data_IF_069408880494
#
_entry.id   IF_069408880494
#
_cell.length_a   1.000
_cell.length_b   1.000
_cell.length_c   1.000
_cell.angle_alpha   90.00
_cell.angle_beta   90.00
_cell.angle_gamma   90.00
#
_symmetry.space_group_name_H-M   'P 1'
#
loop_
_entity.id
_entity.type
_entity.pdbx_description
1 polymer ?
#
# COMPACT_ATOMS: atom_id res chain seq x y z
N UNK A 1 5.75 11.55 -14.90
CA UNK A 1 6.00 10.85 -16.00
C UNK A 1 4.94 11.14 -17.35
N UNK A 2 3.38 11.51 -17.03
CA UNK A 2 2.86 11.88 -18.16
C UNK A 2 1.41 12.96 -17.10
N UNK A 3 1.42 13.69 -17.90
CA UNK A 3 0.54 14.70 -17.84
C UNK A 3 -0.61 15.22 -18.99
N UNK A 4 -0.78 14.34 -19.81
CA UNK A 4 -1.49 14.24 -20.77
C UNK A 4 -3.09 14.86 -20.39
N UNK A 5 -3.19 14.22 -19.47
CA UNK A 5 -5.35 14.30 -19.00
C UNK A 5 -5.13 14.53 -17.53
N UNK A 6 -4.13 15.41 -16.74
CA UNK A 6 -4.31 16.01 -15.37
C UNK A 6 -2.91 16.20 -15.13
N UNK A 7 -2.90 16.40 -14.15
CA UNK A 7 -1.70 16.61 -13.27
C UNK A 7 -1.26 15.36 -12.84
N UNK A 8 0.01 15.46 -12.40
CA UNK A 8 1.19 13.78 -12.34
C UNK A 8 0.50 13.55 -10.69
N UNK A 9 -0.10 12.14 -10.91
CA UNK A 9 -0.05 11.44 -9.54
C UNK A 9 0.33 10.78 -9.38
N UNK A 10 0.83 9.99 -7.95
CA UNK A 10 1.23 8.97 -7.81
C UNK A 10 2.00 8.88 -6.48
N UNK A 11 2.81 7.70 -6.04
CA UNK A 11 3.46 6.99 -4.82
C UNK A 11 4.43 7.56 -4.59
N UNK A 12 5.55 8.36 -3.16
CA UNK A 12 6.66 8.16 -3.17
C UNK A 12 7.08 7.17 -2.05
N UNK A 13 8.19 6.24 -2.64
CA UNK A 13 9.21 5.10 -2.60
C UNK A 13 9.89 5.34 -1.34
N UNK A 14 10.00 4.97 -0.16
CA UNK A 14 11.46 5.20 0.73
C UNK A 14 11.88 3.59 1.21
N UNK A 15 13.12 3.13 0.41
CA UNK A 15 13.21 1.72 0.21
C UNK A 15 14.53 1.72 -0.17
N UNK A 16 15.82 1.15 0.49
CA UNK A 16 17.22 1.08 -0.20
C UNK A 16 17.15 0.19 -1.11
N UNK A 17 16.44 -0.04 -1.68
CA UNK A 17 16.49 -0.63 -3.17
C UNK A 17 16.30 0.70 -4.40
N UNK A 18 15.45 1.38 -3.97
CA UNK A 18 14.95 2.55 -4.86
C UNK A 18 16.14 3.13 -5.59
N UNK A 19 16.00 3.23 -6.88
CA UNK A 19 16.87 3.49 -8.15
C UNK A 19 16.23 4.49 -9.23
N UNK A 20 16.96 5.18 -9.89
CA UNK A 20 16.58 5.58 -11.59
C UNK A 20 15.24 4.60 -11.79
N UNK A 21 15.94 3.33 -12.18
CA UNK A 21 14.97 2.35 -13.29
C UNK A 21 13.80 1.87 -12.60
N UNK A 22 13.95 1.64 -11.23
CA UNK A 22 13.19 1.50 -10.59
C UNK A 22 11.77 2.37 -10.45
N UNK A 23 11.91 4.01 -10.46
CA UNK A 23 11.11 4.89 -10.63
C UNK A 23 10.60 5.02 -11.97
N UNK A 24 11.59 4.74 -12.68
CA UNK A 24 10.52 4.60 -13.84
C UNK A 24 9.76 3.66 -14.40
N UNK A 25 10.00 1.95 -14.26
CA UNK A 25 8.98 1.32 -14.45
C UNK A 25 8.55 1.31 -13.49
N UNK A 26 7.78 1.84 -11.89
CA UNK A 26 6.98 2.28 -11.39
C UNK A 26 6.20 3.61 -11.88
N UNK A 27 6.67 4.18 -12.64
CA UNK A 27 6.02 5.35 -13.37
C UNK A 27 5.21 5.25 -14.52
N UNK A 28 5.73 4.52 -15.05
CA UNK A 28 5.30 3.53 -16.22
C UNK A 28 4.12 2.75 -15.57
N UNK A 29 3.75 1.63 -14.83
CA UNK A 29 2.95 1.31 -14.17
C UNK A 29 1.89 2.22 -13.40
N UNK A 30 2.52 3.50 -13.19
CA UNK A 30 1.27 4.32 -12.84
C UNK A 30 0.32 5.21 -13.90
N UNK A 31 1.22 5.65 -15.02
CA UNK A 31 0.03 6.19 -16.10
C UNK A 31 -0.65 5.24 -16.35
N UNK A 32 -0.46 4.22 -16.83
CA UNK A 32 -1.31 2.82 -17.12
C UNK A 32 -2.83 2.84 -15.65
N UNK A 33 -2.00 2.35 -14.31
CA UNK A 33 -3.08 2.41 -13.44
C UNK A 33 -4.40 3.68 -13.45
N UNK A 34 -3.55 5.27 -13.62
CA UNK A 34 -4.81 6.09 -13.21
C UNK A 34 -5.38 6.60 -14.71
N UNK A 35 -4.97 6.30 -15.91
CA UNK A 35 -5.19 6.23 -17.09
C UNK A 35 -7.26 5.06 -16.91
N UNK A 36 -6.87 4.24 -16.36
CA UNK A 36 -7.87 3.24 -16.71
C UNK A 36 -9.04 3.65 -15.67
N UNK A 37 -8.57 4.61 -14.47
CA UNK A 37 -9.54 5.54 -13.80
C UNK A 37 -10.87 5.96 -14.92
N UNK A 38 -10.69 6.38 -15.45
CA UNK A 38 -11.23 7.35 -16.27
C UNK A 38 -11.36 9.08 -15.52
N UNK A 39 -9.94 9.14 -14.57
CA UNK A 39 -10.28 10.37 -14.03
C UNK A 39 -8.80 11.21 -14.49
N UNK A 40 -9.26 12.52 -14.84
CA UNK A 40 -7.82 13.51 -14.97
C UNK A 40 -7.30 13.58 -14.45
N UNK A 41 -6.27 12.68 -14.02
CA UNK A 41 -5.21 12.19 -13.11
C UNK A 41 -3.95 11.97 -14.02
N UNK A 42 -2.73 12.41 -13.98
CA UNK A 42 -1.50 11.96 -14.91
C UNK A 42 -0.91 10.78 -14.21
N UNK A 43 0.24 10.84 -14.74
CA UNK A 43 1.10 9.72 -13.86
C UNK A 43 2.65 10.18 -13.33
N UNK A 44 1.83 9.82 -12.05
CA UNK A 44 3.60 10.19 -11.40
C UNK A 44 4.68 9.10 -10.18
N UNK A 45 5.43 9.23 -9.76
CA UNK A 45 6.33 8.66 -9.19
C UNK A 45 7.50 9.27 -8.63
N UNK A 46 8.06 8.97 -7.47
CA UNK A 46 8.88 9.24 -7.05
C UNK A 46 9.21 8.81 -5.58
N UNK A 47 10.42 9.08 -5.14
CA UNK A 47 11.38 8.17 -3.97
C UNK A 47 12.71 8.37 -3.46
N UNK A 48 13.13 7.50 -2.82
CA UNK A 48 14.57 7.85 -1.83
C UNK A 48 14.83 6.23 -1.43
N UNK A 49 15.89 6.16 -1.71
CA UNK A 49 16.75 5.25 -1.14
C UNK A 49 16.95 4.51 0.42
N UNK A 50 16.09 5.98 1.02
CA UNK A 50 16.33 6.32 2.45
C UNK A 50 15.52 4.50 3.19
N UNK A 51 16.05 4.07 3.92
CA UNK A 51 14.91 3.21 4.89
C UNK A 51 15.09 3.35 6.10
N UNK A 52 13.10 3.54 6.19
CA UNK A 52 12.55 4.10 7.53
C UNK A 52 12.59 3.03 8.64
N UNK A 53 12.92 1.80 7.94
CA UNK A 53 12.91 0.46 8.81
C UNK A 53 13.86 0.73 10.39
N UNK A 54 13.49 0.78 11.63
CA UNK A 54 14.64 0.77 12.74
C UNK A 54 15.27 2.03 12.91
N UNK A 55 14.51 2.89 12.63
CA UNK A 55 14.58 4.36 12.55
C UNK A 55 13.33 5.30 13.47
N UNK A 56 14.04 6.25 14.34
CA UNK A 56 13.07 6.48 15.49
C UNK A 56 12.10 7.44 14.66
N UNK A 57 10.98 7.74 14.86
CA UNK A 57 10.05 8.78 14.67
C UNK A 57 10.64 10.14 13.96
N UNK A 58 12.10 10.50 15.14
CA UNK A 58 12.85 11.89 14.76
C UNK A 58 13.62 11.82 13.52
N UNK A 59 14.19 10.45 13.37
CA UNK A 59 15.32 10.53 12.19
C UNK A 59 14.01 10.70 10.67
N UNK A 60 13.28 9.84 10.83
CA UNK A 60 12.13 9.81 9.51
C UNK A 60 11.41 11.08 9.35
N UNK A 61 11.17 12.18 10.53
CA UNK A 61 10.47 13.16 10.57
C UNK A 61 11.62 14.35 9.93
N UNK A 62 12.79 14.26 10.37
CA UNK A 62 14.13 14.92 9.51
C UNK A 62 14.12 14.51 8.26
N UNK A 63 14.15 13.40 8.04
CA UNK A 63 14.55 12.65 6.57
C UNK A 63 13.31 13.66 5.57
N UNK A 64 12.43 13.35 5.72
CA UNK A 64 10.62 14.22 5.23
C UNK A 64 10.93 15.54 5.47
N UNK A 65 11.38 15.95 6.27
CA UNK A 65 11.42 17.76 6.03
C UNK A 65 12.70 17.83 4.87
N UNK A 66 13.52 17.50 5.10
CA UNK A 66 14.92 17.79 4.15
C UNK A 66 14.23 17.61 2.52
N UNK A 67 13.93 16.16 2.70
CA UNK A 67 13.54 15.73 1.22
C UNK A 67 12.23 16.44 0.87
N UNK A 68 11.30 17.35 1.74
CA UNK A 68 10.32 17.80 1.13
C UNK A 68 10.35 19.84 0.63
N UNK A 69 11.71 20.03 1.42
CA UNK A 69 12.16 21.16 1.14
C UNK A 69 12.97 21.28 -0.37
N UNK A 70 13.69 20.62 -0.64
CA UNK A 70 13.60 20.53 -2.15
C UNK A 70 12.61 20.00 -2.53
N UNK A 71 11.93 18.85 -2.31
CA UNK A 71 10.59 18.16 -3.60
C UNK A 71 9.38 19.64 -3.69
N UNK A 72 9.38 20.35 -2.20
CA UNK A 72 7.93 21.57 -2.73
C UNK A 72 8.07 22.29 -3.67
N UNK A 73 9.35 22.22 -4.79
CA UNK A 73 9.83 23.13 -5.98
C UNK A 73 9.15 22.90 -6.99
N UNK A 74 8.74 21.42 -7.40
CA UNK A 74 8.07 20.85 -8.11
C UNK A 74 6.99 20.28 -8.16
N UNK A 75 6.48 20.45 -6.88
CA UNK A 75 4.67 19.74 -6.24
C UNK A 75 3.68 21.18 -6.09
N UNK A 76 2.57 20.05 -6.56
CA UNK A 76 1.55 21.37 -6.21
C UNK A 76 0.02 21.02 -6.62
N UNK A 77 -0.64 21.01 -6.11
CA UNK A 77 -2.42 20.68 -5.87
C UNK A 77 -2.90 20.42 -7.61
N UNK A 78 -2.09 21.22 -8.35
CA UNK A 78 -2.53 21.27 -9.86
C UNK A 78 -1.18 20.76 -10.77
N UNK A 79 -0.07 20.70 -10.35
CA UNK A 79 1.31 19.92 -10.22
C UNK A 79 1.13 18.71 -10.70
N UNK A 80 1.82 18.72 -9.54
CA UNK A 80 2.17 16.68 -8.80
C UNK A 80 2.04 16.71 -7.79
N UNK A 81 1.07 15.74 -7.53
CA UNK A 81 -0.04 15.43 -6.02
C UNK A 81 0.74 14.17 -6.12
N UNK A 82 2.06 14.37 -4.52
CA UNK A 82 2.59 12.88 -4.43
C UNK A 82 1.18 11.98 -3.29
N UNK A 83 1.94 10.62 -3.25
CA UNK A 83 0.92 9.74 -2.34
C UNK A 83 2.09 9.31 -1.32
N UNK A 84 1.45 7.98 -0.46
CA UNK A 84 2.17 7.24 -0.09
C UNK A 84 2.47 5.83 -0.96
N UNK A 85 3.34 5.36 -0.87
CA UNK A 85 3.86 3.63 -1.56
C UNK A 85 4.96 3.01 0.16
N UNK A 86 5.54 2.20 -0.57
CA UNK A 86 6.20 1.61 0.22
C UNK A 86 7.11 2.17 0.99
N UNK A 87 7.31 2.24 2.31
CA UNK A 87 7.81 3.25 3.30
C UNK A 87 7.45 4.44 3.29
N UNK A 88 6.26 5.12 2.97
CA UNK A 88 5.18 6.55 2.93
C UNK A 88 3.80 5.87 3.26
N UNK A 89 3.55 6.01 4.62
CA UNK A 89 2.51 5.89 5.47
C UNK A 89 1.64 7.29 5.42
N UNK A 90 1.19 7.33 6.16
CA UNK A 90 0.05 8.34 6.76
C UNK A 90 1.05 9.26 7.73
N UNK A 91 2.30 8.72 9.00
CA UNK A 91 2.96 9.23 9.31
C UNK A 91 3.75 9.91 8.56
N UNK A 92 4.53 9.56 7.22
CA UNK A 92 5.09 10.50 6.51
C UNK A 92 4.41 11.34 5.73
N UNK A 93 3.70 11.15 5.14
CA UNK A 93 2.70 12.24 4.55
C UNK A 93 2.33 13.67 5.46
N UNK A 94 2.41 13.12 6.98
CA UNK A 94 1.99 14.08 7.75
C UNK A 94 3.32 14.63 7.79
N UNK A 95 4.51 14.47 7.71
CA UNK A 95 5.49 15.35 8.13
C UNK A 95 6.16 15.69 6.62
N UNK A 96 5.89 15.44 5.51
CA UNK A 96 6.05 15.95 4.30
C UNK A 96 5.15 17.23 4.07
N UNK A 97 3.76 16.45 4.59
CA UNK A 97 2.72 18.04 4.55
C UNK A 97 3.24 19.49 5.24
N UNK A 98 3.49 18.75 6.43
CA UNK A 98 3.58 20.41 7.71
C UNK A 98 5.07 20.56 7.32
N UNK A 99 6.29 19.95 6.52
CA UNK A 99 7.13 21.34 5.75
C UNK A 99 6.60 21.87 5.01
N UNK A 100 5.69 21.19 3.50
CA UNK A 100 5.54 21.45 2.57
C UNK A 100 4.55 23.24 2.84
N UNK A 101 3.79 22.47 3.62
CA UNK A 101 2.97 23.83 4.34
C UNK A 101 4.18 25.15 4.64
N UNK A 102 5.27 24.56 5.93
CA UNK A 102 5.80 25.76 6.48
C UNK A 102 7.03 26.63 5.44
N UNK A 103 7.23 25.66 4.31
CA UNK A 103 8.14 26.25 3.30
C UNK A 103 7.66 26.95 2.22
N UNK A 104 6.29 26.68 1.44
CA UNK A 104 5.17 27.13 0.75
C UNK A 104 4.09 28.39 1.52
N UNK A 105 3.93 28.17 2.69
CA UNK A 105 2.96 29.15 3.02
C UNK A 105 1.77 29.02 2.60
N UNK A 106 1.43 27.41 2.25
CA UNK A 106 0.23 27.24 1.32
C UNK A 106 -0.69 26.08 2.09
N UNK A 107 -1.54 26.01 2.47
CA UNK A 107 -2.57 24.91 2.72
C UNK A 107 -3.51 24.55 1.90
N UNK A 108 -2.93 23.41 0.29
CA UNK A 108 -3.92 23.35 -0.47
C UNK A 108 -3.88 21.64 -0.43
N UNK A 109 -4.60 21.16 -1.96
CA UNK A 109 -4.76 20.07 -2.23
C UNK A 109 -3.39 18.90 -2.21
N UNK A 110 -2.36 19.35 -2.15
CA UNK A 110 -0.64 18.62 -2.23
C UNK A 110 -1.07 17.63 -1.25
N UNK A 111 -0.07 16.09 -1.87
CA UNK A 111 -0.13 15.16 -1.43
C UNK A 111 -1.73 14.56 -0.84
N UNK A 112 -1.85 13.46 -1.10
CA UNK A 112 -2.85 12.36 -0.88
C UNK A 112 -2.42 11.53 0.52
N UNK A 113 -3.18 10.97 1.18
CA UNK A 113 -3.42 10.17 2.40
C UNK A 113 -2.99 11.29 3.69
N UNK A 114 -3.31 12.32 3.21
CA UNK A 114 -3.59 13.34 5.06
C UNK A 114 -4.30 12.53 5.97
N UNK A 115 -4.04 13.09 7.35
CA UNK A 115 -5.22 12.78 8.24
C UNK A 115 -6.38 14.02 8.27
N UNK A 116 -7.24 13.26 8.84
CA UNK A 116 -8.53 14.06 8.42
C UNK A 116 -8.68 15.72 9.42
N UNK A 117 -7.78 15.77 9.94
CA UNK A 117 -7.56 16.91 10.80
C UNK A 117 -6.81 17.74 10.15
N UNK A 118 -6.06 17.45 9.00
CA UNK A 118 -5.31 18.41 7.93
C UNK A 118 -5.51 18.17 6.43
N UNK A 119 -6.71 18.11 6.05
CA UNK A 119 -6.93 17.84 4.66
C UNK A 119 -7.13 17.12 3.84
N UNK A 120 -6.75 15.79 5.12
CA UNK A 120 -7.39 14.34 3.98
C UNK A 120 -8.82 13.67 4.01
N UNK A 121 -9.01 12.62 2.92
CA UNK A 121 -10.42 12.54 3.17
C UNK A 121 -10.65 11.33 3.95
N UNK A 122 -11.79 10.44 3.93
CA UNK A 122 -12.44 9.69 4.65
C UNK A 122 -11.55 8.32 3.78
N UNK A 123 -10.71 8.00 4.16
CA UNK A 123 -10.13 6.66 3.74
C UNK A 123 -10.95 5.47 3.54
N UNK A 124 -11.02 4.34 2.48
CA UNK A 124 -11.49 3.11 2.61
C UNK A 124 -10.08 2.00 2.69
N UNK A 125 -9.37 1.71 3.81
CA UNK A 125 -8.91 1.27 4.09
C UNK A 125 -8.78 -0.31 3.05
N UNK A 126 -10.17 -0.69 2.59
CA UNK A 126 -9.88 -1.61 2.19
C UNK A 126 -10.23 -1.95 0.53
N UNK A 127 -10.22 -0.26 0.07
CA UNK A 127 -10.63 -0.17 -1.46
C UNK A 127 -9.86 -1.01 -1.90
N UNK A 128 -8.34 -1.09 -2.09
CA UNK A 128 -7.30 -1.74 -3.17
C UNK A 128 -7.59 -2.96 -3.17
N UNK A 129 -7.37 -3.84 -1.70
CA UNK A 129 -7.82 -5.32 -1.80
C UNK A 129 -8.94 -5.88 -2.20
N UNK A 130 -10.10 -5.03 -1.82
CA UNK A 130 -11.39 -5.07 -2.30
C UNK A 130 -11.21 -5.54 -4.17
N UNK A 131 -10.58 -4.37 -4.47
CA UNK A 131 -10.68 -4.12 -6.42
C UNK A 131 -10.16 -5.26 -6.66
N UNK A 132 -8.98 -5.40 -6.05
CA UNK A 132 -8.32 -6.74 -6.60
C UNK A 132 -9.13 -7.85 -6.94
N UNK A 133 -9.78 -8.25 -5.71
CA UNK A 133 -10.34 -9.51 -5.61
C UNK A 133 -12.39 -9.61 -6.22
N UNK A 134 -12.71 -7.84 -6.68
CA UNK A 134 -13.61 -7.93 -7.91
C UNK A 134 -13.26 -7.48 -8.84
N UNK A 135 -12.49 -7.26 -9.42
CA UNK A 135 -11.21 -7.55 -10.53
C UNK A 135 -11.60 -9.20 -11.10
N UNK A 136 -10.65 -9.97 -9.92
CA UNK A 136 -10.80 -11.21 -10.25
C UNK A 136 -11.69 -12.19 -10.28
N UNK A 137 -13.07 -11.62 -9.61
CA UNK A 137 -14.69 -12.56 -9.75
C UNK A 137 -15.56 -11.86 -10.88
N UNK A 138 -15.20 -10.82 -11.51
CA UNK A 138 -15.50 -10.62 -13.03
C UNK A 138 -14.40 -11.36 -13.83
N UNK A 139 -13.30 -11.77 -13.92
CA UNK A 139 -12.68 -12.45 -15.00
C UNK A 139 -13.28 -13.95 -14.98
N UNK A 140 -13.06 -14.25 -13.35
CA UNK A 140 -13.88 -15.70 -12.99
C UNK A 140 -15.51 -15.67 -13.88
N UNK A 141 -16.19 -15.11 -13.75
CA UNK A 141 -17.31 -14.67 -14.24
C UNK A 141 -17.70 -15.31 -16.01
N UNK A 142 -16.77 -14.07 -16.45
CA UNK A 142 -16.31 -14.26 -17.94
C UNK A 142 -15.57 -16.19 -18.11
N UNK A 143 -15.02 -16.72 -17.13
CA UNK A 143 -15.20 -18.18 -17.68
C UNK A 143 -16.27 -18.86 -17.22
N UNK A 144 -16.99 -19.20 -16.75
CA UNK A 144 -18.16 -19.36 -15.99
C UNK A 144 -17.77 -20.15 -14.51
N UNK A 145 -17.06 -19.52 -13.84
CA UNK A 145 -16.55 -19.76 -12.76
C UNK A 145 -16.75 -18.85 -11.56
N UNK A 146 -16.59 -19.29 -10.18
CA UNK A 146 -16.96 -18.33 -8.85
C UNK A 146 -15.82 -18.70 -8.07
N UNK A 147 -15.83 -17.77 -7.14
CA UNK A 147 -14.71 -17.85 -5.70
C UNK A 147 -15.02 -18.59 -4.89
N UNK A 148 -16.57 -18.92 -5.42
CA UNK A 148 -16.95 -20.01 -4.08
C UNK A 148 -16.45 -21.53 -4.08
N UNK A 149 -16.41 -21.86 -2.76
CA UNK A 149 -15.79 -23.16 -2.53
C UNK A 149 -14.06 -23.16 -3.36
N UNK A 150 -13.54 -22.32 -3.59
CA UNK A 150 -12.15 -22.26 -3.93
C UNK A 150 -11.48 -21.72 -2.74
N UNK A 151 -10.17 -22.79 -3.20
CA UNK A 151 -8.85 -22.33 -2.61
C UNK A 151 -8.06 -21.68 -2.38
N UNK A 152 -7.98 -20.60 -2.14
CA UNK A 152 -6.75 -19.46 -2.05
C UNK A 152 -5.87 -19.33 -1.49
N UNK A 153 -5.18 -18.80 -1.99
CA UNK A 153 -3.74 -18.42 -1.06
C UNK A 153 -3.11 -16.52 -1.63
N UNK A 154 -2.81 -15.89 -0.55
CA UNK A 154 -2.77 -14.54 -0.69
C UNK A 154 -1.24 -14.25 -0.29
N UNK A 155 -0.42 -13.66 -1.13
CA UNK A 155 0.61 -13.57 -1.00
C UNK A 155 0.86 -12.23 -0.47
N UNK A 156 1.87 -12.09 0.45
CA UNK A 156 1.58 -10.37 1.65
C UNK A 156 0.72 -10.96 2.35
N UNK A 157 0.64 -9.60 3.73
CA UNK A 157 0.08 -9.47 5.39
C UNK A 157 0.24 -7.94 4.98
N UNK A 158 0.41 -7.44 4.55
CA UNK A 158 0.09 -5.64 4.47
C UNK A 158 -1.78 -5.47 4.38
N UNK A 159 -1.50 -4.28 4.33
CA UNK A 159 -3.45 -3.89 4.22
C UNK A 159 -3.64 -4.51 2.94
N UNK A 160 -3.60 -4.49 1.63
CA UNK A 160 -3.70 -5.22 0.57
C UNK A 160 -4.40 -6.29 0.94
N UNK A 161 -3.31 -7.18 1.43
CA UNK A 161 -3.24 -8.26 1.09
C UNK A 161 -4.57 -8.94 2.48
N UNK A 162 -4.84 -8.23 3.11
CA UNK A 162 -5.60 -8.59 4.92
C UNK A 162 -7.00 -7.95 4.07
N UNK A 163 -7.39 -6.99 3.42
CA UNK A 163 -8.68 -6.78 2.88
C UNK A 163 -9.12 -8.02 1.81
N UNK A 164 -7.88 -8.07 0.76
CA UNK A 164 -8.20 -9.25 -0.16
C UNK A 164 -8.56 -10.48 0.67
N UNK A 165 -8.11 -11.02 1.98
CA UNK A 165 -8.56 -12.26 1.99
C UNK A 165 -9.92 -12.23 3.14
N UNK A 166 -10.42 -11.23 2.91
CA UNK A 166 -11.30 -10.38 3.58
C UNK A 166 -12.47 -10.76 2.72
N UNK A 167 -11.95 -9.77 1.27
CA UNK A 167 -13.30 -9.91 0.25
C UNK A 167 -13.31 -11.26 -0.54
N UNK A 168 -12.70 -12.33 -0.48
CA UNK A 168 -12.34 -13.32 -0.90
C UNK A 168 -12.79 -14.02 0.07
N UNK A 169 -13.18 -14.17 1.20
CA UNK A 169 -13.48 -15.07 2.12
C UNK A 169 -15.05 -14.81 2.19
N UNK A 170 -15.39 -13.51 2.05
CA UNK A 170 -16.87 -13.15 1.43
C UNK A 170 -17.51 -13.40 0.57
N UNK A 171 -16.91 -13.67 -0.30
CA UNK A 171 -17.30 -14.46 -1.73
C UNK A 171 -17.38 -15.66 -1.54
N UNK A 172 -17.07 -16.48 -0.39
CA UNK A 172 -17.22 -17.93 -0.58
C UNK A 172 -15.95 -18.42 -0.48
N UNK A 173 -14.71 -18.35 -0.83
CA UNK A 173 -13.30 -18.65 -0.89
C UNK A 173 -12.73 -18.83 0.47
N UNK A 174 -12.40 -19.77 0.68
CA UNK A 174 -11.20 -20.37 1.42
C UNK A 174 -9.83 -20.21 1.62
N UNK A 175 -9.19 -18.76 2.06
CA UNK A 175 -8.25 -18.63 2.01
C UNK A 175 -6.89 -19.88 3.35
N UNK A 176 -6.28 -19.73 2.72
CA UNK A 176 -5.09 -21.21 3.44
C UNK A 176 -4.08 -20.32 4.00
N UNK A 177 -3.64 -19.91 3.11
CA UNK A 177 -1.72 -19.15 3.27
C UNK A 177 -2.17 -17.39 3.01
N UNK A 178 -0.63 -16.86 3.52
CA UNK A 178 -0.30 -15.04 3.67
C UNK A 178 0.82 -15.60 4.29
N UNK A 179 1.58 -14.73 3.97
CA UNK A 179 3.24 -14.54 3.92
C UNK A 179 3.57 -13.07 4.22
N UNK A 180 4.77 -12.93 4.54
CA UNK A 180 5.61 -11.69 4.58
C UNK A 180 6.82 -11.82 4.42
N UNK A 181 7.81 -11.04 4.59
CA UNK A 181 9.47 -10.80 3.67
C UNK A 181 10.41 -12.41 4.67
N UNK A 182 9.30 -12.45 5.13
CA UNK A 182 10.16 -13.27 6.50
C UNK A 182 10.04 -15.25 5.82
N UNK A 183 8.67 -15.28 5.66
CA UNK A 183 7.93 -16.78 5.37
C UNK A 183 6.29 -16.53 5.17
N UNK A 184 6.19 -17.86 5.24
CA UNK A 184 4.81 -18.22 4.90
C UNK A 184 3.97 -18.87 6.15
N UNK A 185 2.39 -18.39 6.56
CA UNK A 185 1.52 -19.35 7.17
C UNK A 185 0.86 -20.10 6.21
N UNK A 186 0.63 -21.56 6.97
CA UNK A 186 -0.46 -22.00 6.37
C UNK A 186 -1.74 -22.87 7.27
N UNK A 187 -2.70 -21.94 7.28
CA UNK A 187 -3.71 -22.82 7.78
C UNK A 187 -4.66 -23.42 7.07
N UNK A 188 -5.12 -24.59 6.93
CA UNK A 188 -5.98 -26.06 6.16
C UNK A 188 -7.60 -25.40 6.65
N UNK A 189 -7.50 -24.65 7.98
CA UNK A 189 -8.92 -24.81 8.20
C UNK A 189 -9.24 -23.05 7.28
N UNK A 190 -8.31 -22.54 7.32
CA UNK A 190 -9.01 -20.89 6.77
C UNK A 190 -8.10 -20.12 7.53
N UNK A 191 -7.83 -18.68 7.35
CA UNK A 191 -7.01 -17.93 7.44
C UNK A 191 -8.01 -17.05 8.91
N UNK A 192 -7.51 -17.42 9.92
CA UNK A 192 -8.32 -16.26 11.44
C UNK A 192 -7.64 -14.61 11.13
N UNK A 193 -8.98 -14.04 9.99
CA UNK A 193 -8.35 -12.53 9.91
C UNK A 193 -8.24 -11.77 11.14
N UNK A 194 -9.14 -11.91 12.12
CA UNK A 194 -8.89 -10.86 13.43
C UNK A 194 -7.89 -11.66 14.17
N UNK A 195 -7.40 -12.47 13.96
CA UNK A 195 -5.64 -13.04 14.70
C UNK A 195 -4.71 -12.04 13.61
N UNK A 196 -4.85 -12.05 12.38
CA UNK A 196 -4.22 -11.46 11.79
C UNK A 196 -3.66 -9.79 11.72
N UNK A 197 -5.47 -9.21 11.63
CA UNK A 197 -5.31 -7.56 11.80
C UNK A 197 -4.50 -7.61 13.17
N UNK A 198 -5.23 -7.99 14.16
CA UNK A 198 -4.42 -7.98 15.64
C UNK A 198 -2.53 -7.74 15.62
N UNK A 199 -2.16 -8.64 14.87
CA UNK A 199 -0.96 -9.09 14.25
C UNK A 199 -0.08 -7.80 13.89
N UNK A 200 -1.05 -7.79 12.48
CA UNK A 200 -0.53 -6.37 11.71
C UNK A 200 -0.68 -5.02 11.91
N UNK A 201 -2.44 -4.94 12.25
CA UNK A 201 -2.42 -3.70 12.27
C UNK A 201 -2.43 -2.86 13.81
N UNK A 202 -2.40 -3.98 14.63
CA UNK A 202 -2.20 -3.28 16.21
C UNK A 202 -1.16 -3.16 16.81
N UNK A 203 -0.40 -5.00 16.71
CA UNK A 203 0.93 -4.78 17.12
C UNK A 203 2.48 -4.50 16.39
N UNK A 204 1.78 -4.69 14.66
CA UNK A 204 2.93 -4.05 13.92
C UNK A 204 3.63 -5.33 14.34
N UNK A 205 3.58 -6.53 14.48
CA UNK A 205 3.85 -7.64 14.34
C UNK A 205 4.75 -8.78 13.09
N UNK A 206 4.86 -9.68 13.18
CA UNK A 206 5.24 -10.54 12.36
C UNK A 206 4.35 -11.52 11.90
N UNK A 207 3.52 -11.58 10.72
CA UNK A 207 2.76 -13.36 10.50
C UNK A 207 3.21 -14.10 11.06
N UNK A 208 4.35 -14.93 11.48
CA UNK A 208 4.82 -15.98 12.00
C UNK A 208 4.23 -16.17 13.77
N UNK A 209 3.56 -15.26 14.10
CA UNK A 209 3.29 -14.86 15.24
C UNK A 209 1.36 -15.66 15.63
N UNK A 210 1.57 -15.87 14.19
CA UNK A 210 -0.09 -16.27 13.81
C UNK A 210 -0.36 -17.71 14.09
N UNK A 211 0.05 -18.60 13.77
CA UNK A 211 1.38 -19.80 14.18
C UNK A 211 1.00 -20.34 15.49
N UNK A 212 1.67 -19.46 16.50
CA UNK A 212 1.87 -19.84 18.01
C UNK A 212 0.30 -19.16 18.43
N UNK A 213 -0.58 -18.47 17.74
CA UNK A 213 -2.20 -18.36 18.28
C UNK A 213 -3.51 -19.25 18.07
N UNK A 214 -3.13 -19.93 16.54
CA UNK A 214 -4.08 -20.47 15.98
C UNK A 214 -3.65 -22.00 15.60
N UNK A 215 -4.57 -22.90 16.69
CA UNK A 215 -3.73 -24.16 16.39
C UNK A 215 -4.13 -25.40 14.83
N UNK A 216 -3.19 -25.87 14.74
CA UNK A 216 -3.41 -26.67 13.43
C UNK A 216 -2.70 -25.36 12.28
N UNK A 217 -2.62 -24.27 12.40
CA UNK A 217 -1.72 -23.49 11.76
C UNK A 217 -0.67 -23.70 11.66
N UNK A 218 0.51 -23.54 10.40
CA UNK A 218 1.87 -23.81 10.54
C UNK A 218 2.53 -22.54 9.37
N UNK A 219 4.21 -22.25 10.83
CA UNK A 219 4.39 -21.13 9.59
C UNK A 219 5.82 -21.76 9.23
N UNK A 220 5.99 -21.24 8.32
CA UNK A 220 7.53 -22.06 7.27
C UNK A 220 8.60 -20.63 6.99
N UNK A 221 9.51 -20.70 7.10
CA UNK A 221 10.48 -19.91 7.14
C UNK A 221 11.03 -20.00 5.92
N UNK A 222 10.79 -18.60 4.83
CA UNK A 222 11.90 -18.80 3.61
C UNK A 222 10.24 -18.34 2.39
N UNK A 223 10.96 -18.93 1.26
CA UNK A 223 9.67 -18.52 0.19
C UNK A 223 8.80 -20.07 0.23
N UNK A 224 7.83 -19.66 -0.09
CA UNK A 224 6.50 -20.49 -0.19
C UNK A 224 6.92 -20.98 -1.60
N UNK A 225 6.58 -22.27 -2.01
CA UNK A 225 6.11 -22.69 -2.93
C UNK A 225 4.07 -22.90 -2.66
N UNK A 226 3.40 -21.90 -3.79
CA UNK A 226 2.41 -22.08 -4.32
C UNK A 226 2.15 -22.68 -5.42
#
# INVERSE_FOLDING_TARGET
>A
FNSAIGPYKGGLRFHPTVNQSILKFLGFEQVFKNSLTGLPIGGGKGGSNFDPKGKSDREVMAFCQSFMTELCKYIGADTDVPAGDIGVGGREIGYLFGQYKRVRDLYEGVLTGKGLTYGGSLIRTEATGYGVVYILNELMKDHNDSLDGKTVVVTGSGNVAIYAVQKATQLGAKVVAMCDSNGYIHDPNGINLDVVKDIKEVKRGRIKEYADRVEGATYTEGVGIW
#
